data_IF_715743785651
#
_entry.id   IF_715743785651
#
_cell.length_a   1.000
_cell.length_b   1.000
_cell.length_c   1.000
_cell.angle_alpha   90.00
_cell.angle_beta   90.00
_cell.angle_gamma   90.00
#
_symmetry.space_group_name_H-M   'P 1'
#
loop_
_entity.id
_entity.type
_entity.pdbx_description
1 polymer ?
#
# COMPACT_ATOMS: atom_id res chain seq x y z
N UNK A 1 15.49 3.33 1.21
CA UNK A 1 15.63 3.14 -0.26
C UNK A 1 15.45 1.92 -1.04
N UNK A 2 16.41 0.87 -1.03
CA UNK A 2 16.53 -0.33 -1.40
C UNK A 2 15.60 -1.30 -1.54
N UNK A 3 14.32 -1.28 -0.45
CA UNK A 3 13.18 -1.50 -0.74
C UNK A 3 12.07 -0.98 -1.26
N UNK A 4 12.20 0.40 -1.52
CA UNK A 4 11.08 1.02 -2.72
C UNK A 4 11.41 0.37 -3.72
N UNK A 5 12.81 0.46 -3.94
CA UNK A 5 13.45 -0.35 -5.31
C UNK A 5 13.02 -1.64 -5.58
N UNK A 6 13.13 -2.37 -4.81
CA UNK A 6 12.81 -3.77 -4.68
C UNK A 6 11.46 -3.95 -5.52
N UNK A 7 10.66 -3.61 -4.37
CA UNK A 7 9.23 -3.48 -4.19
C UNK A 7 8.28 -2.80 -5.56
N UNK A 8 9.00 -1.71 -6.39
CA UNK A 8 8.85 -1.37 -7.65
C UNK A 8 9.41 -2.32 -8.84
N UNK A 9 11.13 -3.18 -9.03
CA UNK A 9 10.65 -4.22 -9.61
C UNK A 9 9.85 -6.06 -9.79
N UNK A 10 9.01 -5.66 -8.23
CA UNK A 10 8.03 -6.98 -8.30
C UNK A 10 7.03 -6.60 -8.58
N UNK A 11 7.14 -5.02 -8.84
CA UNK A 11 5.42 -4.21 -9.50
C UNK A 11 5.33 -4.19 -10.70
N UNK A 12 6.59 -3.96 -11.08
CA UNK A 12 7.03 -3.95 -12.70
C UNK A 12 6.81 -5.47 -13.70
N UNK A 13 7.36 -6.27 -12.39
CA UNK A 13 6.97 -7.78 -12.87
C UNK A 13 5.92 -8.51 -13.38
N UNK A 14 4.48 -7.50 -12.67
CA UNK A 14 3.72 -8.00 -13.05
C UNK A 14 2.93 -9.12 -12.61
N UNK A 15 3.75 -9.99 -12.27
CA UNK A 15 3.04 -11.34 -11.19
C UNK A 15 2.46 -11.56 -9.99
N UNK A 16 2.05 -10.29 -9.59
CA UNK A 16 1.10 -10.30 -8.40
C UNK A 16 0.14 -9.35 -8.64
N UNK A 17 -1.22 -9.38 -8.41
CA UNK A 17 -2.03 -8.51 -7.97
C UNK A 17 -1.67 -7.24 -7.36
N UNK A 18 -2.04 -5.78 -8.00
CA UNK A 18 -0.92 -4.53 -7.42
C UNK A 18 -1.49 -4.45 -6.21
N UNK A 19 -2.76 -5.24 -5.68
CA UNK A 19 -2.97 -4.89 -4.17
C UNK A 19 -2.29 -5.71 -2.93
N UNK A 20 -1.95 -6.80 -3.70
CA UNK A 20 -1.24 -7.32 -2.77
C UNK A 20 0.29 -6.71 -2.49
N UNK A 21 1.24 -6.17 -3.69
CA UNK A 21 2.34 -5.66 -3.84
C UNK A 21 2.03 -4.07 -2.73
N UNK A 22 0.73 -3.69 -2.85
CA UNK A 22 0.68 -2.56 -2.03
C UNK A 22 1.04 -2.69 -0.42
N UNK A 23 0.58 -3.83 -0.01
CA UNK A 23 0.53 -4.50 1.81
C UNK A 23 1.82 -4.96 1.42
N UNK A 24 2.57 -5.26 0.87
CA UNK A 24 3.83 -5.36 0.99
C UNK A 24 5.20 -4.53 1.19
N UNK A 25 4.94 -3.73 0.60
CA UNK A 25 5.35 -2.59 0.47
C UNK A 25 5.23 -1.85 2.35
N UNK A 26 4.44 -1.46 2.71
CA UNK A 26 4.90 -0.96 3.46
C UNK A 26 5.21 -1.98 5.24
N UNK A 27 4.67 -3.10 4.49
CA UNK A 27 5.34 -4.12 5.88
C UNK A 27 6.71 -4.67 5.45
N UNK A 28 7.73 -4.48 4.39
CA UNK A 28 8.70 -4.63 4.40
C UNK A 28 9.48 -3.68 4.87
N UNK A 29 9.32 -2.27 4.79
CA UNK A 29 9.52 -1.36 5.60
C UNK A 29 9.70 -1.04 6.72
N UNK A 30 8.36 -1.49 7.59
CA UNK A 30 8.29 -1.65 8.95
C UNK A 30 9.04 -2.93 9.89
N UNK A 31 9.95 -4.48 8.78
CA UNK A 31 10.71 -4.84 8.96
C UNK A 31 11.92 -4.08 9.07
N UNK A 32 12.01 -2.97 7.95
CA UNK A 32 13.76 -2.63 8.07
C UNK A 32 13.10 -1.46 9.09
N UNK A 33 12.45 -0.80 10.09
CA UNK A 33 12.54 -0.18 10.44
C UNK A 33 12.43 0.87 10.14
N UNK A 34 12.09 1.57 9.20
CA UNK A 34 12.04 2.69 8.13
C UNK A 34 11.06 3.23 8.46
N UNK A 35 9.43 2.71 8.76
CA UNK A 35 8.56 3.62 9.18
C UNK A 35 7.69 2.33 10.50
N UNK A 36 6.42 3.26 11.40
CA UNK A 36 6.67 2.81 12.54
C UNK A 36 4.67 2.18 11.91
N UNK A 37 4.42 1.55 12.66
CA UNK A 37 2.65 0.58 12.26
C UNK A 37 1.58 1.97 12.10
N UNK A 38 2.07 3.00 12.96
CA UNK A 38 0.98 4.95 13.15
C UNK A 38 1.54 4.99 11.69
N UNK A 39 2.15 5.09 11.29
CA UNK A 39 2.44 5.57 9.93
C UNK A 39 1.90 5.01 8.62
N UNK A 40 1.69 3.46 9.06
CA UNK A 40 0.64 2.82 8.00
C UNK A 40 -0.70 2.91 8.32
N UNK A 41 -1.05 3.08 9.03
CA UNK A 41 -2.43 3.84 9.52
C UNK A 41 -2.88 4.99 9.19
N UNK A 42 -1.54 5.48 8.93
CA UNK A 42 -1.94 7.33 8.53
C UNK A 42 -1.96 7.29 7.34
N UNK A 43 -1.42 5.85 6.50
CA UNK A 43 -1.95 6.17 4.81
C UNK A 43 -2.93 5.43 4.61
N UNK A 44 -3.69 4.30 5.28
CA UNK A 44 -5.12 4.02 5.14
C UNK A 44 -6.19 4.92 5.80
N UNK A 45 -5.91 5.87 6.79
CA UNK A 45 -6.65 7.11 7.20
C UNK A 45 -6.86 7.93 6.40
N UNK A 46 -6.34 7.83 5.74
CA UNK A 46 -6.09 9.37 4.42
C UNK A 46 -7.03 9.68 3.87
N UNK A 47 -7.44 10.78 4.19
CA UNK A 47 -9.12 11.18 3.46
C UNK A 47 -9.44 10.93 2.04
N UNK A 48 -7.98 10.57 1.06
CA UNK A 48 -8.40 10.66 -0.09
C UNK A 48 -8.46 8.84 -0.51
N UNK A 49 -7.94 8.15 0.29
CA UNK A 49 -8.35 7.03 0.24
C UNK A 49 -9.53 6.24 0.85
N UNK A 50 -10.29 6.83 2.14
CA UNK A 50 -11.64 6.68 2.42
C UNK A 50 -12.72 7.11 1.74
N UNK A 51 -12.34 7.87 1.07
CA UNK A 51 -13.24 8.41 -0.39
C UNK A 51 -12.97 7.68 -1.25
N UNK A 52 -12.11 6.87 -2.09
CA UNK A 52 -11.97 6.48 -2.81
C UNK A 52 -12.58 4.74 -2.70
N UNK A 53 -12.70 4.19 -1.47
CA UNK A 53 -13.04 3.22 -0.89
C UNK A 53 -15.01 3.65 -0.84
N UNK A 54 -15.57 4.97 -0.40
CA UNK A 54 -16.74 5.60 -0.47
C UNK A 54 -17.32 5.34 -1.76
N UNK A 55 -16.55 5.70 -2.70
CA UNK A 55 -17.01 6.02 -4.20
C UNK A 55 -17.00 4.16 -4.50
N UNK A 56 -16.59 3.51 -4.63
CA UNK A 56 -16.58 2.30 -4.73
C UNK A 56 -17.40 1.40 -3.92
N UNK A 57 -17.92 1.72 -3.09
CA UNK A 57 -19.29 1.06 -2.14
C UNK A 57 -20.41 1.77 -2.90
N UNK A 58 -20.58 3.00 -3.25
CA UNK A 58 -21.64 3.82 -4.04
C UNK A 58 -21.72 3.26 -5.37
N UNK A 59 -21.22 2.82 -5.81
CA UNK A 59 -21.46 2.39 -7.39
C UNK A 59 -21.91 0.75 -7.24
N UNK A 60 -21.66 -0.39 -6.03
CA UNK A 60 -22.11 -1.49 -6.06
C UNK A 60 -23.54 -1.77 -5.64
N UNK A 61 -24.09 -0.75 -5.28
CA UNK A 61 -25.48 -0.46 -5.06
C UNK A 61 -26.34 0.13 -5.71
#
# INVERSE_FOLDING_TARGET
MLVLVVAIIIFVSDRLPMGLVAFMVPMALYFTGVIDAKDIFASIVNANVILIVAMCLLGAA
#
